data_IF_106142679643
#
_entry.id   IF_106142679643
#
_cell.length_a   1.000
_cell.length_b   1.000
_cell.length_c   1.000
_cell.angle_alpha   90.00
_cell.angle_beta   90.00
_cell.angle_gamma   90.00
#
_symmetry.space_group_name_H-M   'P 1'
#
loop_
_entity.id
_entity.type
_entity.pdbx_description
1 polymer ?
#
# COMPACT_ATOMS: atom_id res chain seq x y z
N UNK A 1 -0.09 -6.64 14.46
CA UNK A 1 -1.02 -5.95 14.50
C UNK A 1 -2.54 -6.39 14.59
N UNK A 2 -3.17 -5.99 15.24
CA UNK A 2 -4.67 -6.47 15.75
C UNK A 2 -5.73 -6.45 14.36
N UNK A 3 -6.89 -6.93 14.65
CA UNK A 3 -8.05 -6.90 13.95
C UNK A 3 -8.69 -5.24 13.91
N UNK A 4 -8.64 -4.73 15.11
CA UNK A 4 -8.73 -3.15 15.45
C UNK A 4 -7.93 -2.46 14.24
N UNK A 5 -6.71 -2.55 13.97
CA UNK A 5 -5.57 -1.51 13.06
C UNK A 5 -5.94 -1.33 11.86
N UNK A 6 -7.02 -0.46 11.39
CA UNK A 6 -7.33 0.07 9.91
C UNK A 6 -6.08 0.40 9.04
N UNK A 7 -5.34 0.77 9.53
CA UNK A 7 -3.69 0.58 9.03
C UNK A 7 -3.37 -0.38 8.20
N UNK A 8 -3.65 -1.92 8.70
CA UNK A 8 -3.18 -2.93 8.24
C UNK A 8 -3.71 -3.80 7.32
N UNK A 9 -3.47 -4.48 6.83
CA UNK A 9 -4.09 -5.58 5.52
C UNK A 9 -5.46 -6.30 6.62
N UNK A 10 -4.92 -6.73 7.56
CA UNK A 10 -5.84 -7.84 8.49
C UNK A 10 -7.02 -6.50 9.40
N UNK A 11 -6.58 -5.82 9.59
CA UNK A 11 -7.85 -4.42 9.88
C UNK A 11 -8.56 -3.81 9.16
N UNK A 12 -8.14 -3.80 7.68
CA UNK A 12 -8.69 -3.97 6.88
C UNK A 12 -9.90 -5.05 6.31
N UNK A 13 -9.19 -5.94 6.08
CA UNK A 13 -10.24 -7.07 5.91
C UNK A 13 -11.27 -7.49 7.54
N UNK A 14 -10.82 -7.27 8.72
CA UNK A 14 -11.79 -6.73 9.71
C UNK A 14 -12.72 -5.72 9.14
N UNK A 15 -12.43 -4.75 8.98
CA UNK A 15 -13.30 -3.43 8.74
C UNK A 15 -14.06 -3.85 7.58
N UNK A 16 -13.99 -4.55 6.65
CA UNK A 16 -14.46 -4.76 5.37
C UNK A 16 -13.93 -3.56 4.46
N UNK A 17 -13.45 -3.09 4.54
CA UNK A 17 -12.99 -1.89 3.66
C UNK A 17 -11.75 -2.02 2.71
N UNK A 18 -11.44 -1.32 1.86
CA UNK A 18 -10.04 -1.20 1.05
C UNK A 18 -9.68 -0.15 1.17
N UNK A 19 -7.93 0.11 0.50
CA UNK A 19 -7.17 1.11 0.64
C UNK A 19 -6.00 0.43 -0.16
N UNK A 20 -4.70 1.43 0.10
CA UNK A 20 -3.42 0.99 -0.19
C UNK A 20 -3.22 -0.29 0.09
N UNK A 21 -3.23 -0.80 1.55
CA UNK A 21 -2.95 -2.13 1.88
C UNK A 21 -4.02 -3.53 1.52
N UNK A 22 -4.71 -2.96 1.08
CA UNK A 22 -5.88 -4.25 0.59
C UNK A 22 -6.69 -3.75 -0.22
N UNK A 23 -5.90 -2.92 -1.68
CA UNK A 23 -6.59 -2.94 -2.60
C UNK A 23 -7.93 -3.49 -3.23
N UNK A 24 -9.01 -3.31 -3.87
CA UNK A 24 -10.36 -3.86 -4.58
C UNK A 24 -10.16 -4.79 -5.65
N UNK A 25 -9.16 -3.72 -6.46
CA UNK A 25 -8.89 -4.43 -7.87
C UNK A 25 -7.79 -4.51 -8.02
N UNK A 26 -6.98 -5.92 -8.37
CA UNK A 26 -5.91 -6.29 -8.22
C UNK A 26 -4.82 -5.23 -9.55
N UNK A 27 -5.75 -4.04 -10.20
CA UNK A 27 -5.18 -3.18 -11.15
C UNK A 27 -3.80 -2.38 -10.48
N UNK A 28 -4.12 -1.80 -9.27
CA UNK A 28 -3.58 -0.99 -9.01
C UNK A 28 -2.19 -1.44 -8.20
N UNK A 29 -0.74 -1.34 -8.41
CA UNK A 29 0.49 -1.37 -7.99
C UNK A 29 0.53 -1.03 -6.60
N UNK A 30 0.48 -1.84 -5.54
CA UNK A 30 0.61 -2.07 -4.14
C UNK A 30 2.42 -1.43 -3.93
N UNK A 31 2.83 -0.63 -3.96
CA UNK A 31 3.87 -0.06 -3.37
C UNK A 31 5.05 -0.10 -3.80
N UNK A 32 4.95 0.58 -5.75
CA UNK A 32 6.54 1.44 -5.91
C UNK A 32 6.54 2.86 -5.00
N UNK A 33 7.62 2.44 -4.38
CA UNK A 33 7.98 3.60 -3.42
C UNK A 33 8.26 4.64 -4.66
N UNK A 34 7.84 5.74 -4.74
CA UNK A 34 7.72 6.96 -5.75
C UNK A 34 8.69 7.85 -4.75
N UNK A 35 9.17 7.89 -3.99
CA UNK A 35 10.52 8.37 -3.66
C UNK A 35 11.60 7.54 -2.85
N UNK A 36 13.15 7.77 -3.28
CA UNK A 36 13.72 8.71 -3.96
C UNK A 36 14.72 7.66 -4.58
N UNK A 37 14.78 8.05 -6.53
CA UNK A 37 16.48 7.71 -6.82
C UNK A 37 16.01 8.34 -8.46
N UNK A 38 15.96 10.01 -7.92
CA UNK A 38 16.72 10.95 -8.53
C UNK A 38 17.75 11.13 -8.44
N UNK A 39 19.25 10.53 -9.18
CA UNK A 39 20.29 10.92 -8.46
C UNK A 39 21.19 9.59 -9.37
N UNK A 40 21.72 10.09 -10.57
CA UNK A 40 22.85 9.63 -10.92
C UNK A 40 22.45 8.59 -12.26
N UNK A 41 22.01 8.64 -13.37
CA UNK A 41 22.92 7.99 -14.79
C UNK A 41 22.48 9.65 -15.86
N UNK A 42 23.61 9.64 -16.52
CA UNK A 42 23.70 11.30 -17.46
C UNK A 42 24.12 12.33 -16.77
N UNK A 43 25.52 12.97 -16.49
CA UNK A 43 26.17 13.51 -17.51
C UNK A 43 27.67 13.15 -17.32
#
# INVERSE_FOLDING_TARGET
MGRGDIKTKKGKIFAGSYGKKRPSKTTVKAGAPKKEAAAKKKA
#
